data_IF_033889261246
#
_entry.id   IF_033889261246
#
_cell.length_a   1.000
_cell.length_b   1.000
_cell.length_c   1.000
_cell.angle_alpha   90.00
_cell.angle_beta   90.00
_cell.angle_gamma   90.00
#
_symmetry.space_group_name_H-M   'P 1'
#
loop_
_entity.id
_entity.type
_entity.pdbx_description
1 polymer ?
#
# COMPACT_ATOMS: atom_id res chain seq x y z
N UNK A 1 27.71 24.06 44.55
CA UNK A 1 26.68 23.95 46.19
C UNK A 1 26.13 22.42 45.09
N UNK A 2 25.91 21.59 45.45
CA UNK A 2 25.63 20.68 44.78
C UNK A 2 24.13 19.53 45.56
N UNK A 3 23.61 19.88 45.70
CA UNK A 3 22.21 19.06 46.16
C UNK A 3 21.97 17.39 45.55
N UNK A 4 22.44 16.42 46.82
CA UNK A 4 22.36 15.22 46.90
C UNK A 4 20.64 14.55 46.74
N UNK A 5 20.23 14.27 46.31
CA UNK A 5 18.69 13.88 46.17
C UNK A 5 18.53 12.04 46.79
N UNK A 6 18.50 12.31 48.37
CA UNK A 6 18.15 11.05 48.05
C UNK A 6 16.55 10.25 47.55
N UNK A 7 16.88 8.92 47.06
CA UNK A 7 15.56 8.24 46.40
C UNK A 7 15.93 7.05 47.38
N UNK A 8 14.41 7.15 47.68
CA UNK A 8 13.80 6.07 49.13
C UNK A 8 13.37 4.88 47.99
N UNK A 9 13.48 3.85 48.54
CA UNK A 9 13.03 2.43 47.63
C UNK A 9 11.83 1.74 48.59
N UNK A 10 10.84 1.88 47.98
CA UNK A 10 9.45 1.15 48.49
C UNK A 10 9.67 -0.18 47.61
N UNK A 11 10.08 -1.01 48.19
CA UNK A 11 9.26 -2.37 47.49
C UNK A 11 8.27 -3.04 47.62
N UNK A 12 7.67 -3.24 47.15
CA UNK A 12 5.81 -3.33 46.81
C UNK A 12 6.04 -5.03 46.87
N UNK A 13 5.71 -5.74 47.92
CA UNK A 13 5.61 -7.04 47.59
C UNK A 13 4.37 -7.88 46.90
N UNK A 14 4.25 -8.22 45.02
CA UNK A 14 3.37 -8.44 44.88
C UNK A 14 2.61 -9.87 44.84
N UNK A 15 1.65 -10.09 44.67
CA UNK A 15 1.19 -11.07 44.84
C UNK A 15 0.81 -11.99 43.85
N UNK A 16 1.08 -13.39 43.29
CA UNK A 16 0.38 -13.68 42.01
C UNK A 16 -0.75 -13.83 42.36
N UNK A 17 -1.52 -12.79 41.45
CA UNK A 17 -2.88 -13.18 40.83
C UNK A 17 -3.12 -14.30 39.72
N UNK A 18 -3.77 -15.39 40.11
CA UNK A 18 -3.51 -16.26 39.12
C UNK A 18 -4.39 -15.83 38.06
N UNK A 19 -3.84 -15.57 36.52
CA UNK A 19 -4.37 -15.36 35.48
C UNK A 19 -4.83 -16.49 35.10
N UNK A 20 -6.53 -16.83 35.28
CA UNK A 20 -7.29 -17.95 34.45
C UNK A 20 -7.48 -17.48 33.40
N UNK A 21 -6.40 -17.63 31.92
CA UNK A 21 -6.82 -17.42 31.06
C UNK A 21 -7.25 -18.52 29.99
N UNK A 22 -8.90 -18.10 30.07
CA UNK A 22 -9.79 -19.11 29.87
C UNK A 22 -9.48 -18.10 27.86
N UNK A 23 -9.25 -19.44 27.10
CA UNK A 23 -8.68 -19.01 25.55
C UNK A 23 -10.07 -19.10 24.77
N UNK A 24 -10.60 -18.54 24.90
CA UNK A 24 -11.87 -18.10 23.83
C UNK A 24 -11.75 -18.08 22.10
N UNK A 25 -11.05 -19.13 22.40
CA UNK A 25 -11.40 -19.34 20.80
C UNK A 25 -12.31 -18.66 19.59
N UNK A 26 -11.80 -17.73 18.97
CA UNK A 26 -12.58 -17.33 18.14
C UNK A 26 -13.71 -18.03 17.52
N UNK A 27 -14.91 -17.52 17.84
CA UNK A 27 -16.01 -17.78 16.71
C UNK A 27 -15.71 -17.59 15.44
N UNK A 28 -15.85 -18.97 14.76
CA UNK A 28 -16.32 -18.66 12.63
C UNK A 28 -17.16 -17.83 12.34
N UNK A 29 -16.79 -17.31 11.32
CA UNK A 29 -17.25 -16.21 10.98
C UNK A 29 -17.60 -16.43 9.48
N UNK A 30 -18.77 -15.74 9.25
CA UNK A 30 -19.48 -15.67 7.58
C UNK A 30 -18.45 -14.72 7.21
N UNK A 31 -17.59 -14.85 5.89
CA UNK A 31 -17.26 -13.46 5.05
C UNK A 31 -17.31 -13.54 3.67
N UNK A 32 -18.22 -12.10 3.13
CA UNK A 32 -18.28 -11.98 1.98
C UNK A 32 -17.14 -12.16 0.84
N UNK A 33 -17.65 -12.78 -0.59
CA UNK A 33 -16.17 -12.58 -2.02
C UNK A 33 -17.29 -11.16 -2.51
N UNK A 34 -16.43 -10.38 -2.68
CA UNK A 34 -17.02 -8.99 -3.24
C UNK A 34 -15.86 -8.58 -4.46
N UNK A 35 -16.76 -7.79 -5.21
CA UNK A 35 -15.79 -7.19 -6.45
C UNK A 35 -15.15 -6.43 -5.78
N UNK A 36 -13.48 -6.33 -5.57
CA UNK A 36 -12.85 -5.27 -5.22
C UNK A 36 -13.14 -4.03 -5.80
N UNK A 37 -13.63 -3.46 -7.23
CA UNK A 37 -13.64 -2.05 -7.55
C UNK A 37 -14.87 -1.63 -7.07
N UNK A 38 -16.39 -2.33 -7.44
CA UNK A 38 -17.67 -1.83 -7.55
C UNK A 38 -18.34 -2.50 -5.83
N UNK A 39 -17.81 -3.43 -5.12
CA UNK A 39 -18.32 -3.78 -3.74
C UNK A 39 -19.30 -5.03 -4.10
N UNK A 40 -19.60 -5.30 -4.66
CA UNK A 40 -20.92 -6.26 -5.55
C UNK A 40 -20.43 -7.36 -4.54
N UNK A 41 -21.15 -8.28 -4.36
CA UNK A 41 -20.94 -9.71 -4.04
C UNK A 41 -20.44 -10.57 -5.08
N UNK A 42 -19.46 -10.98 -5.00
CA UNK A 42 -19.46 -12.27 -6.37
C UNK A 42 -18.94 -13.87 -6.25
N UNK A 43 -20.29 -13.99 -5.69
CA UNK A 43 -20.53 -15.87 -5.27
C UNK A 43 -20.83 -15.73 -3.79
N UNK A 44 -21.47 -17.42 -3.53
CA UNK A 44 -21.25 -17.64 -2.05
C UNK A 44 -20.10 -17.01 -0.91
N UNK A 45 -20.50 -16.43 0.41
CA UNK A 45 -19.86 -16.12 1.40
C UNK A 45 -18.91 -17.11 1.90
N UNK A 46 -17.92 -17.51 2.57
CA UNK A 46 -16.87 -18.44 3.14
C UNK A 46 -17.18 -18.69 4.63
N UNK A 47 -17.00 -19.65 5.09
CA UNK A 47 -16.73 -19.37 6.67
C UNK A 47 -15.71 -19.85 7.24
N UNK A 48 -14.83 -19.12 8.39
CA UNK A 48 -13.95 -19.54 8.63
C UNK A 48 -13.04 -18.80 9.88
N UNK A 49 -12.50 -18.99 10.75
CA UNK A 49 -12.14 -18.10 11.53
C UNK A 49 -10.61 -17.08 11.52
N UNK A 50 -11.14 -16.09 11.78
CA UNK A 50 -9.96 -15.04 11.35
C UNK A 50 -8.87 -15.40 12.09
N UNK A 51 -8.00 -15.37 10.87
CA UNK A 51 -6.82 -15.88 10.91
C UNK A 51 -6.11 -17.81 10.03
N UNK A 52 -7.66 -17.82 9.82
CA UNK A 52 -7.62 -19.17 9.18
C UNK A 52 -7.12 -19.15 7.69
N UNK A 53 -6.03 -19.90 6.99
CA UNK A 53 -6.12 -19.52 5.91
C UNK A 53 -7.12 -19.96 4.49
N UNK A 54 -7.42 -19.01 3.20
CA UNK A 54 -7.88 -18.92 3.06
C UNK A 54 -7.78 -18.74 1.18
N UNK A 55 -8.14 -19.82 0.27
CA UNK A 55 -7.88 -19.54 -1.14
C UNK A 55 -9.58 -19.58 -1.56
N UNK A 56 -9.21 -18.28 -2.62
CA UNK A 56 -10.95 -18.07 -3.73
C UNK A 56 -10.16 -18.23 -4.99
N UNK A 57 -10.59 -18.95 -5.29
CA UNK A 57 -10.95 -18.86 -6.99
C UNK A 57 -12.16 -18.58 -8.10
N UNK A 58 -12.36 -17.58 -8.53
CA UNK A 58 -14.15 -17.37 -8.81
C UNK A 58 -13.51 -16.60 -10.70
N UNK A 59 -14.38 -16.97 -11.18
CA UNK A 59 -14.01 -17.21 -12.58
C UNK A 59 -13.99 -15.03 -13.02
N UNK A 60 -13.94 -14.34 -13.89
CA UNK A 60 -13.59 -13.33 -13.85
C UNK A 60 -12.42 -12.28 -12.85
N UNK A 61 -12.11 -13.36 -11.24
CA UNK A 61 -11.31 -12.68 -11.31
C UNK A 61 -9.68 -13.64 -10.93
N UNK A 62 -8.80 -12.71 -10.45
CA UNK A 62 -7.39 -13.20 -9.95
C UNK A 62 -7.57 -14.11 -8.70
N UNK A 63 -6.92 -15.30 -8.92
CA UNK A 63 -6.91 -16.17 -7.53
C UNK A 63 -6.41 -15.18 -6.29
N UNK A 64 -6.64 -15.67 -5.18
CA UNK A 64 -6.36 -14.79 -4.00
C UNK A 64 -5.19 -16.18 -2.55
N UNK A 65 -4.85 -15.93 -2.26
CA UNK A 65 -4.43 -16.69 -0.95
C UNK A 65 -4.10 -15.81 -0.11
N UNK A 66 -5.64 -15.56 0.56
CA UNK A 66 -5.04 -15.05 1.65
C UNK A 66 -5.58 -15.85 3.47
N UNK A 67 -5.12 -14.80 4.45
CA UNK A 67 -6.05 -15.20 5.58
C UNK A 67 -7.02 -15.07 6.05
N UNK A 68 -8.80 -15.42 6.63
CA UNK A 68 -9.71 -15.12 6.69
C UNK A 68 -9.75 -13.57 7.33
N UNK A 69 -10.49 -13.09 6.95
CA UNK A 69 -9.89 -11.42 7.72
C UNK A 69 -11.01 -11.51 8.91
N UNK A 70 -10.89 -10.07 9.73
CA UNK A 70 -11.59 -9.99 10.90
C UNK A 70 -12.89 -8.52 10.15
N UNK A 71 -12.10 -8.10 9.26
CA UNK A 71 -13.47 -7.13 8.86
C UNK A 71 -14.41 -8.17 7.73
N UNK A 72 -14.70 -9.70 7.83
CA UNK A 72 -15.40 -10.38 6.89
C UNK A 72 -15.61 -9.60 5.37
N UNK A 73 -14.43 -9.50 4.96
CA UNK A 73 -14.44 -9.19 3.43
C UNK A 73 -13.59 -9.48 2.57
N UNK A 74 -13.12 -10.11 1.75
CA UNK A 74 -12.15 -10.48 0.44
C UNK A 74 -12.72 -10.14 -0.44
N UNK A 75 -11.95 -8.99 -1.00
CA UNK A 75 -12.15 -8.16 -2.19
C UNK A 75 -11.42 -9.03 -3.24
N UNK A 76 -11.77 -8.91 -4.42
CA UNK A 76 -10.95 -9.62 -5.59
C UNK A 76 -10.91 -8.55 -6.90
N UNK A 77 -9.38 -9.31 -7.27
CA UNK A 77 -9.37 -8.35 -8.44
C UNK A 77 -9.57 -8.93 -9.87
N UNK A 78 -10.69 -8.18 -9.94
CA UNK A 78 -11.11 -8.17 -11.70
C UNK A 78 -10.34 -8.47 -12.76
N UNK A 79 -10.81 -9.19 -13.49
CA UNK A 79 -9.03 -10.28 -14.41
C UNK A 79 -8.89 -8.87 -15.43
N UNK A 80 -9.61 -7.95 -15.25
CA UNK A 80 -9.74 -6.44 -16.03
C UNK A 80 -7.86 -6.07 -15.52
N UNK A 81 -7.39 -6.51 -15.14
CA UNK A 81 -6.45 -6.63 -14.98
C UNK A 81 -5.50 -7.87 -14.64
N UNK A 82 -4.56 -7.98 -15.03
CA UNK A 82 -3.70 -9.40 -15.48
C UNK A 82 -2.76 -9.45 -13.96
N UNK A 83 -2.08 -10.57 -13.45
CA UNK A 83 -1.00 -10.43 -12.28
C UNK A 83 -0.20 -9.99 -12.77
N UNK A 84 0.31 -10.29 -13.80
CA UNK A 84 1.97 -9.87 -14.30
C UNK A 84 1.96 -8.33 -14.15
N UNK A 85 0.76 -7.31 -14.51
CA UNK A 85 0.23 -5.89 -14.10
C UNK A 85 0.23 -5.36 -12.60
N UNK A 86 -0.35 -6.22 -11.85
CA UNK A 86 -0.50 -6.07 -10.72
C UNK A 86 0.53 -6.32 -10.13
N UNK A 87 1.52 -6.93 -10.36
CA UNK A 87 2.79 -7.48 -9.63
C UNK A 87 3.97 -6.15 -10.25
N UNK A 88 3.96 -5.58 -11.76
CA UNK A 88 4.65 -4.64 -11.97
C UNK A 88 4.51 -3.19 -11.18
N UNK A 89 3.57 -2.89 -11.05
CA UNK A 89 2.69 -1.74 -10.81
C UNK A 89 2.88 -1.59 -8.82
N UNK A 90 2.66 -2.81 -8.23
CA UNK A 90 1.57 -2.96 -6.80
C UNK A 90 2.59 -3.02 -6.26
N UNK A 91 3.64 -4.11 -6.65
CA UNK A 91 4.44 -4.68 -5.66
C UNK A 91 5.97 -4.66 -6.40
N UNK A 92 6.82 -4.11 -5.05
CA UNK A 92 8.15 -3.66 -4.95
C UNK A 92 9.11 -4.34 -5.83
N UNK A 93 9.75 -4.44 -6.81
CA UNK A 93 10.57 -5.27 -7.49
C UNK A 93 11.86 -5.39 -6.70
N UNK A 94 12.17 -4.18 -6.44
CA UNK A 94 13.92 -4.34 -5.63
C UNK A 94 13.86 -5.47 -4.40
N UNK A 95 15.20 -5.78 -4.57
CA UNK A 95 15.29 -7.72 -3.97
C UNK A 95 15.34 -7.18 -2.31
N UNK A 96 14.32 -7.92 -2.32
CA UNK A 96 14.04 -8.75 -0.49
C UNK A 96 12.51 -7.63 -0.52
N UNK A 97 12.63 -6.89 -1.44
CA UNK A 97 11.16 -6.17 -0.90
C UNK A 97 10.05 -5.57 -1.93
N UNK A 98 9.46 -7.52 -2.26
CA UNK A 98 8.47 -7.66 -3.20
C UNK A 98 7.30 -7.99 -2.13
N UNK A 99 6.76 -6.76 -1.50
CA UNK A 99 5.69 -6.44 -0.79
C UNK A 99 4.80 -5.04 -1.26
N UNK A 100 4.23 -4.97 -1.10
CA UNK A 100 2.96 -4.13 -1.38
C UNK A 100 3.21 -2.81 -0.37
N UNK A 101 3.88 -1.46 -0.91
CA UNK A 101 4.33 -0.60 -0.41
C UNK A 101 3.51 0.26 -0.44
N UNK A 102 2.56 1.27 0.47
CA UNK A 102 1.57 2.05 0.74
C UNK A 102 1.87 2.55 2.09
N UNK A 103 0.98 4.41 1.54
CA UNK A 103 0.46 4.53 3.31
C UNK A 103 -0.57 4.26 4.18
N UNK A 104 -0.06 4.00 5.47
CA UNK A 104 -1.07 2.81 6.54
C UNK A 104 -2.25 4.25 6.70
N UNK A 105 -2.33 5.85 6.50
CA UNK A 105 -3.42 6.62 6.57
C UNK A 105 -3.77 6.96 5.00
N UNK A 106 -5.27 7.22 4.83
CA UNK A 106 -5.36 7.54 3.40
C UNK A 106 -5.30 8.73 3.58
N UNK A 107 -5.13 10.07 4.93
CA UNK A 107 -4.91 11.19 4.74
C UNK A 107 -3.35 11.17 5.00
N UNK A 108 -2.77 12.06 3.35
CA UNK A 108 -1.20 12.22 3.85
C UNK A 108 -0.68 13.50 3.85
N UNK A 109 -0.07 14.25 4.79
CA UNK A 109 0.59 15.74 4.88
C UNK A 109 1.07 16.45 3.15
N UNK A 110 0.87 17.26 2.83
CA UNK A 110 1.77 17.25 1.58
C UNK A 110 2.30 18.88 1.82
N UNK A 111 3.34 19.45 0.69
CA UNK A 111 4.06 20.64 1.31
C UNK A 111 2.74 21.69 0.54
N UNK A 112 2.68 22.47 0.72
CA UNK A 112 1.76 23.65 0.89
C UNK A 112 1.85 24.16 -1.04
N UNK A 113 2.75 24.12 -1.25
CA UNK A 113 2.81 24.38 -2.90
C UNK A 113 2.67 23.32 -3.89
N UNK A 114 1.97 22.36 -3.35
CA UNK A 114 1.31 20.95 -4.21
C UNK A 114 0.61 21.61 -4.89
N UNK A 115 0.95 21.34 -6.43
CA UNK A 115 -0.01 21.33 -7.38
C UNK A 115 -1.71 20.90 -6.99
N UNK A 116 -2.67 21.59 -7.23
CA UNK A 116 -4.32 21.19 -6.66
C UNK A 116 -4.57 20.37 -7.56
N UNK A 117 -4.41 20.25 -8.78
CA UNK A 117 -4.68 19.19 -9.86
C UNK A 117 -4.56 17.78 -9.47
N UNK A 118 -2.90 17.97 -9.02
CA UNK A 118 -2.65 16.53 -8.73
C UNK A 118 -2.95 15.92 -7.23
N UNK A 119 -3.30 17.32 -6.44
CA UNK A 119 -4.32 16.27 -5.05
C UNK A 119 -5.48 16.43 -5.98
N UNK A 120 -6.34 16.70 -6.54
CA UNK A 120 -7.92 16.22 -7.35
C UNK A 120 -7.61 14.85 -7.74
N UNK A 121 -6.33 14.61 -8.69
CA UNK A 121 -6.82 13.44 -9.55
C UNK A 121 -6.56 12.35 -8.94
N UNK A 122 -5.71 12.25 -7.25
CA UNK A 122 -5.50 11.26 -6.26
C UNK A 122 -6.48 11.07 -5.54
N UNK A 123 -7.61 12.12 -5.06
CA UNK A 123 -8.41 12.26 -4.08
C UNK A 123 -9.45 11.04 -3.81
N UNK A 124 -9.92 10.08 -4.55
CA UNK A 124 -10.48 8.73 -4.49
C UNK A 124 -10.06 7.93 -3.70
N UNK A 125 -8.85 8.26 -3.65
CA UNK A 125 -7.66 7.14 -2.78
C UNK A 125 -7.06 7.54 -1.60
N UNK A 126 -7.12 8.67 -1.71
CA UNK A 126 -5.68 9.34 -0.62
C UNK A 126 -6.10 10.87 -0.84
N UNK A 127 -6.59 11.09 0.85
CA UNK A 127 -6.69 12.79 0.34
C UNK A 127 -5.49 13.37 0.88
N UNK A 128 -4.65 14.09 -0.12
CA UNK A 128 -3.67 14.92 -0.32
C UNK A 128 -3.84 15.88 0.58
N UNK A 129 -3.32 16.62 1.88
CA UNK A 129 -3.68 18.17 2.65
C UNK A 129 -2.24 18.81 3.04
N UNK A 130 -2.68 19.93 2.73
CA UNK A 130 -1.32 20.84 2.30
C UNK A 130 -0.89 21.27 4.21
N UNK A 131 0.19 21.07 4.25
CA UNK A 131 0.58 21.09 6.11
C UNK A 131 1.87 21.84 5.93
N UNK A 132 1.99 22.57 7.28
CA UNK A 132 3.62 22.91 7.70
C UNK A 132 4.51 21.45 7.90
N UNK A 133 3.91 20.26 8.20
CA UNK A 133 4.99 19.30 8.81
C UNK A 133 4.39 18.56 7.38
N UNK A 134 4.85 18.31 6.27
CA UNK A 134 4.82 17.69 5.04
C UNK A 134 5.51 16.35 4.91
N UNK A 135 4.49 14.99 4.96
CA UNK A 135 5.15 13.76 4.53
C UNK A 135 5.59 13.35 3.23
N UNK A 136 5.01 14.37 2.03
CA UNK A 136 5.27 14.20 0.78
C UNK A 136 6.07 16.15 0.46
N UNK A 137 7.25 15.91 0.14
CA UNK A 137 8.11 16.85 -0.41
C UNK A 137 8.24 17.40 -1.65
N UNK A 138 8.61 18.30 -2.76
CA UNK A 138 8.45 18.26 -3.53
C UNK A 138 10.02 19.38 -3.41
N UNK A 139 10.98 18.99 -4.28
CA UNK A 139 12.43 19.73 -4.84
C UNK A 139 12.58 19.84 -6.40
N UNK A 140 13.30 21.06 -6.70
CA UNK A 140 13.89 21.18 -7.77
C UNK A 140 15.17 21.28 -7.33
N UNK A 141 15.95 19.71 -8.06
CA UNK A 141 17.24 19.88 -7.42
C UNK A 141 18.24 19.15 -8.50
N UNK A 142 18.84 19.31 -9.22
CA UNK A 142 19.72 19.08 -10.58
C UNK A 142 21.20 18.31 -10.14
N UNK A 143 21.49 18.56 -8.77
CA UNK A 143 22.27 18.16 -8.01
C UNK A 143 22.25 16.92 -7.20
N UNK A 144 21.56 16.54 -7.51
CA UNK A 144 20.77 15.42 -6.45
C UNK A 144 21.85 14.25 -6.97
N UNK A 145 22.45 13.46 -6.26
CA UNK A 145 23.75 12.35 -6.08
C UNK A 145 22.57 11.31 -7.03
N UNK A 146 21.91 10.89 -6.25
CA UNK A 146 20.92 10.37 -6.92
C UNK A 146 20.87 9.69 -8.74
N UNK A 147 20.60 11.18 -9.08
CA UNK A 147 21.18 11.35 -10.72
C UNK A 147 21.33 10.56 -11.36
N UNK A 148 23.05 10.22 -10.93
CA UNK A 148 23.89 9.71 -11.19
C UNK A 148 23.84 7.93 -11.46
N UNK A 149 22.89 7.47 -11.00
CA UNK A 149 22.14 5.41 -10.55
C UNK A 149 20.93 6.08 -11.66
N UNK A 150 20.95 6.81 -12.27
CA UNK A 150 19.10 6.72 -12.96
C UNK A 150 19.63 6.99 -14.37
N UNK A 151 18.64 6.50 -15.13
CA UNK A 151 18.75 6.76 -16.95
C UNK A 151 19.00 8.09 -17.22
N UNK A 152 19.65 8.40 -17.91
CA UNK A 152 20.21 9.99 -18.25
C UNK A 152 19.00 10.70 -18.68
N UNK A 153 17.66 9.97 -19.11
CA UNK A 153 16.66 11.05 -19.92
C UNK A 153 15.46 10.69 -18.60
N UNK A 154 16.18 10.78 -17.27
CA UNK A 154 14.80 10.76 -16.20
C UNK A 154 14.71 12.09 -15.97
N UNK A 155 13.84 12.70 -15.57
CA UNK A 155 13.86 14.33 -14.97
C UNK A 155 13.09 14.50 -13.88
N UNK A 156 12.87 13.37 -13.40
CA UNK A 156 11.89 13.17 -11.82
C UNK A 156 11.68 11.48 -11.47
N UNK A 157 11.75 11.70 -9.66
CA UNK A 157 12.45 10.82 -9.49
C UNK A 157 11.40 10.80 -8.25
N UNK A 158 11.46 9.97 -7.21
CA UNK A 158 10.43 9.93 -5.96
C UNK A 158 11.14 9.13 -4.97
N UNK A 159 12.04 9.34 -3.96
CA UNK A 159 12.68 9.04 -2.85
C UNK A 159 11.64 8.44 -1.88
N UNK A 160 11.35 7.48 -1.48
CA UNK A 160 10.40 7.05 -0.28
C UNK A 160 11.55 6.23 0.98
N UNK A 161 11.20 6.77 1.75
CA UNK A 161 11.31 6.03 3.25
C UNK A 161 10.26 5.10 3.42
N UNK A 162 10.76 3.99 3.43
CA UNK A 162 9.42 2.61 4.19
C UNK A 162 10.40 2.26 5.57
N UNK A 163 9.38 2.36 6.48
CA UNK A 163 9.47 1.96 7.81
C UNK A 163 9.15 0.38 7.87
N UNK A 164 9.78 -0.43 8.71
CA UNK A 164 9.59 -1.41 9.25
C UNK A 164 10.08 -2.95 8.36
N UNK A 165 8.98 -3.70 8.46
CA UNK A 165 8.62 -5.38 7.66
C UNK A 165 7.42 -5.34 7.22
N UNK A 166 6.57 -4.27 7.78
CA UNK A 166 5.48 -4.45 6.86
C UNK A 166 5.47 -3.01 5.73
N UNK A 167 6.12 -2.77 5.24
CA UNK A 167 6.61 -1.92 4.15
C UNK A 167 5.85 -0.70 3.80
N UNK A 168 5.41 0.10 5.52
CA UNK A 168 4.68 1.31 5.45
C UNK A 168 5.70 2.55 4.91
N UNK A 169 5.40 3.46 3.89
CA UNK A 169 5.58 4.73 3.55
C UNK A 169 5.14 5.65 4.53
N UNK A 170 6.51 5.88 4.88
CA UNK A 170 6.45 7.21 6.09
C UNK A 170 6.86 8.73 6.00
N UNK A 171 7.61 8.93 4.66
CA UNK A 171 8.04 9.67 3.95
C UNK A 171 8.16 9.79 2.25
N UNK A 172 8.00 10.43 1.56
CA UNK A 172 8.59 10.95 0.37
C UNK A 172 9.27 12.05 0.11
N UNK A 173 10.33 11.75 -1.03
CA UNK A 173 10.75 13.47 -1.42
C UNK A 173 10.76 13.34 -3.31
N UNK A 174 9.88 14.29 -3.74
CA UNK A 174 9.92 14.23 -5.34
C UNK A 174 10.55 15.14 -5.91
N UNK A 175 11.71 14.48 -6.29
CA UNK A 175 12.82 15.46 -7.03
C UNK A 175 12.98 15.41 -8.24
N UNK A 176 12.73 16.68 -9.02
CA UNK A 176 12.87 17.23 -10.28
C UNK A 176 14.43 17.78 -10.64
N UNK A 177 14.41 17.51 -11.46
CA UNK A 177 15.72 18.45 -12.68
C UNK A 177 15.90 19.79 -12.78
N UNK A 178 14.19 20.31 -13.37
CA UNK A 178 14.21 21.79 -13.43
C UNK A 178 12.75 21.99 -13.07
N UNK A 179 12.82 23.39 -12.56
CA UNK A 179 11.29 23.93 -12.42
C UNK A 179 9.93 23.52 -13.71
N UNK A 180 10.87 23.30 -14.64
CA UNK A 180 9.49 23.10 -16.04
C UNK A 180 9.49 21.47 -15.76
N UNK A 181 10.00 20.78 -15.54
CA UNK A 181 10.13 19.37 -15.05
C UNK A 181 9.25 19.38 -14.01
N UNK A 182 9.11 20.02 -12.80
CA UNK A 182 8.22 20.03 -11.43
C UNK A 182 6.38 20.18 -12.21
N UNK A 183 6.49 21.60 -12.96
CA UNK A 183 5.27 22.16 -13.69
C UNK A 183 4.63 20.81 -14.75
N UNK A 184 4.95 19.91 -15.16
CA UNK A 184 4.35 19.31 -16.16
C UNK A 184 3.45 18.56 -15.68
N UNK A 185 2.40 18.50 -15.50
CA UNK A 185 1.14 17.91 -14.85
C UNK A 185 1.39 16.51 -15.31
N UNK A 186 1.86 15.73 -16.12
CA UNK A 186 1.88 14.27 -16.34
C UNK A 186 3.21 14.20 -15.28
N UNK A 187 4.16 14.62 -15.49
CA UNK A 187 5.69 14.29 -14.93
C UNK A 187 5.49 14.45 -13.47
N UNK A 188 4.36 15.19 -12.89
CA UNK A 188 4.48 15.70 -11.69
C UNK A 188 3.68 14.11 -10.80
N UNK A 189 2.37 14.12 -11.76
CA UNK A 189 1.82 13.02 -11.59
C UNK A 189 1.88 11.73 -11.55
N UNK A 190 2.83 11.59 -12.05
CA UNK A 190 3.83 9.81 -12.35
C UNK A 190 4.47 10.03 -11.30
N UNK A 191 5.45 10.68 -10.81
CA UNK A 191 6.15 10.99 -9.72
C UNK A 191 5.58 10.87 -8.48
N UNK A 192 4.25 11.25 -7.89
CA UNK A 192 3.04 11.25 -6.70
C UNK A 192 2.88 9.61 -7.56
N UNK A 193 2.44 8.89 -8.91
CA UNK A 193 2.08 7.84 -8.48
C UNK A 193 2.66 6.62 -7.31
N UNK A 194 3.98 7.13 -8.02
CA UNK A 194 5.69 6.58 -6.98
C UNK A 194 5.30 6.76 -5.33
N UNK A 195 5.15 8.37 -5.14
CA UNK A 195 4.86 8.50 -3.39
C UNK A 195 3.44 7.67 -3.39
N UNK A 196 2.51 7.30 -4.07
CA UNK A 196 1.86 6.51 -3.56
C UNK A 196 1.98 5.33 -3.09
N UNK A 197 3.03 4.52 -3.56
CA UNK A 197 3.15 2.73 -3.70
C UNK A 197 3.80 2.36 -5.32
N UNK A 198 2.96 3.06 -6.13
CA UNK A 198 3.44 2.69 -7.62
C UNK A 198 4.78 2.50 -7.91
N UNK A 199 4.99 0.93 -8.76
CA UNK A 199 5.83 0.74 -9.98
C UNK A 199 5.75 1.48 -11.03
N UNK A 200 6.62 1.11 -12.09
CA UNK A 200 6.12 1.29 -13.68
C UNK A 200 5.56 0.32 -14.42
N UNK A 201 4.51 0.90 -14.92
CA UNK A 201 3.61 0.33 -16.02
C UNK A 201 4.81 0.01 -16.92
N UNK A 202 4.42 -1.20 -17.90
CA UNK A 202 4.46 -1.78 -19.36
C UNK A 202 4.20 -1.39 -20.34
N UNK A 203 3.07 -0.94 -20.21
CA UNK A 203 1.79 -0.52 -21.41
C UNK A 203 1.91 1.55 -21.49
N UNK A 204 2.76 1.15 -23.12
CA UNK A 204 2.92 3.21 -23.36
C UNK A 204 1.54 3.60 -22.85
N UNK A 205 0.40 3.34 -22.99
CA UNK A 205 -1.37 4.10 -22.11
C UNK A 205 -1.01 4.55 -20.98
N UNK A 206 -0.35 3.83 -20.20
CA UNK A 206 -0.36 3.81 -18.74
C UNK A 206 -0.10 5.27 -18.27
N UNK A 207 -0.13 6.16 -17.25
CA UNK A 207 0.40 7.04 -16.41
C UNK A 207 1.89 7.06 -16.07
N UNK A 208 1.87 5.78 -15.62
CA UNK A 208 2.87 5.06 -14.54
C UNK A 208 4.02 4.25 -15.92
N UNK A 209 3.72 4.21 -17.03
CA UNK A 209 4.89 4.38 -18.19
C UNK A 209 6.20 4.83 -18.04
N UNK A 210 7.93 4.30 -18.16
CA UNK A 210 8.57 4.91 -17.26
C UNK A 210 9.46 5.76 -18.20
N UNK A 211 8.58 6.21 -19.23
CA UNK A 211 9.25 7.13 -20.28
C UNK A 211 8.17 8.15 -21.02
N UNK A 212 8.74 9.61 -21.33
CA UNK A 212 7.58 11.00 -21.57
C UNK A 212 7.02 10.33 -22.99
N UNK A 213 7.31 8.98 -23.65
CA UNK A 213 6.30 8.71 -24.59
C UNK A 213 4.97 8.19 -24.62
N UNK A 214 4.82 8.17 -22.79
CA UNK A 214 3.04 8.00 -22.87
C UNK A 214 2.82 8.84 -23.23
N UNK A 215 1.15 8.23 -23.45
CA UNK A 215 -0.31 8.89 -24.25
C UNK A 215 -1.17 9.71 -23.48
N UNK A 216 -0.67 9.40 -22.09
CA UNK A 216 -2.06 10.09 -21.38
C UNK A 216 -1.46 10.77 -20.04
N UNK A 217 -1.99 12.00 -19.84
CA UNK A 217 -1.83 12.58 -18.50
C UNK A 217 -2.55 12.19 -17.11
N UNK A 218 -3.35 11.50 -17.32
CA UNK A 218 -4.06 10.72 -16.03
C UNK A 218 -4.12 9.13 -15.67
N UNK A 219 -4.08 8.70 -14.92
CA UNK A 219 -4.08 7.10 -14.49
C UNK A 219 -5.43 6.35 -15.28
N UNK A 220 -4.63 5.87 -15.52
CA UNK A 220 -5.55 4.55 -17.04
C UNK A 220 -6.94 3.86 -16.13
N UNK A 221 -7.50 3.22 -16.98
CA UNK A 221 -8.52 2.58 -15.88
C UNK A 221 -7.94 1.26 -15.27
N UNK A 222 -7.29 0.80 -15.47
CA UNK A 222 -6.53 -0.14 -15.28
C UNK A 222 -5.50 0.62 -13.66
N UNK A 223 -4.73 1.50 -13.64
CA UNK A 223 -4.20 1.65 -12.68
C UNK A 223 -5.07 2.46 -11.47
N UNK A 224 -6.44 2.87 -11.89
CA UNK A 224 -7.42 3.36 -11.38
C UNK A 224 -8.32 2.11 -10.38
N UNK A 225 -7.80 0.69 -11.22
CA UNK A 225 -8.40 -0.25 -9.98
C UNK A 225 -7.15 -1.02 -9.06
N UNK A 226 -5.55 -0.41 -9.40
CA UNK A 226 -4.93 -0.75 -8.72
C UNK A 226 -4.85 0.08 -7.33
N UNK A 227 -5.16 1.46 -7.44
CA UNK A 227 -5.23 2.21 -6.93
C UNK A 227 -6.68 1.81 -5.37
N UNK A 228 -7.49 1.81 -6.44
CA UNK A 228 -8.64 1.82 -5.60
C UNK A 228 -8.61 0.29 -4.45
N UNK A 229 -8.09 -0.77 -5.19
CA UNK A 229 -7.87 -2.23 -4.39
C UNK A 229 -6.35 -1.68 -3.48
N UNK A 230 -5.56 -0.99 -3.54
CA UNK A 230 -4.35 -0.75 -2.82
C UNK A 230 -4.81 -0.23 -1.51
N UNK A 231 -5.69 0.98 -1.85
CA UNK A 231 -6.28 2.16 -1.08
C UNK A 231 -7.64 1.55 0.02
N UNK A 232 -8.41 0.55 -0.88
CA UNK A 232 -9.48 0.26 0.00
C UNK A 232 -9.31 -1.04 -0.24
N UNK A 233 -8.82 -2.17 0.11
CA UNK A 233 -8.77 -3.55 0.13
C UNK A 233 -7.59 -3.82 0.58
N UNK A 234 -6.04 -3.43 0.91
CA UNK A 234 -4.69 -4.06 0.89
C UNK A 234 -4.00 -3.78 2.00
N UNK A 235 -3.60 -4.28 2.60
CA UNK A 235 -2.73 -4.08 3.88
C UNK A 235 -1.42 -3.56 3.20
N UNK A 236 -0.49 -2.72 3.87
CA UNK A 236 1.13 -2.74 3.88
C UNK A 236 1.83 -3.96 3.83
N UNK A 237 2.68 -4.22 3.14
CA UNK A 237 3.19 -5.37 3.41
C UNK A 237 3.15 -6.75 2.65
N UNK A 238 1.67 -7.02 2.24
CA UNK A 238 0.89 -7.86 1.59
C UNK A 238 2.13 -8.56 0.53
N UNK A 239 2.31 -9.57 0.30
CA UNK A 239 3.20 -9.92 -0.68
C UNK A 239 2.05 -10.68 -2.40
N UNK A 240 3.03 -10.25 -3.16
CA UNK A 240 1.82 -10.37 -4.49
C UNK A 240 1.45 -11.76 -4.88
N UNK A 241 0.52 -11.66 -5.48
CA UNK A 241 -0.42 -10.44 -5.68
C UNK A 241 -1.61 -10.43 -4.65
N UNK A 242 -1.25 -11.06 -3.35
CA UNK A 242 -2.24 -10.77 -2.04
C UNK A 242 -2.03 -11.90 -1.20
N UNK A 243 -0.89 -12.33 -1.23
CA UNK A 243 -0.60 -13.40 -0.23
C UNK A 243 -0.41 -12.55 0.85
N UNK A 244 -1.11 -13.22 2.21
CA UNK A 244 -1.00 -12.83 3.92
C UNK A 244 -0.80 -13.67 4.49
N UNK A 245 -0.80 -15.01 3.90
CA UNK A 245 -0.24 -16.06 4.71
C UNK A 245 1.19 -16.86 4.72
N UNK A 246 2.08 -15.86 4.10
CA UNK A 246 3.46 -15.05 4.81
C UNK A 246 3.41 -14.22 5.99
N UNK A 247 2.32 -13.26 6.39
CA UNK A 247 2.66 -12.58 7.44
C UNK A 247 2.21 -12.93 8.55
N UNK A 248 2.20 -13.91 8.68
CA UNK A 248 1.27 -14.64 10.29
C UNK A 248 1.58 -15.85 10.78
N UNK A 249 2.10 -16.10 11.82
CA UNK A 249 2.45 -17.41 12.61
C UNK A 249 1.42 -18.65 11.90
N UNK A 250 2.27 -19.54 11.79
CA UNK A 250 1.76 -21.07 10.93
C UNK A 250 0.35 -21.21 11.61
N UNK A 251 -0.33 -21.72 10.57
CA UNK A 251 -1.97 -22.06 10.26
C UNK A 251 -2.28 -23.21 11.12
N UNK A 252 -3.62 -23.16 11.52
CA UNK A 252 -3.73 -24.25 12.99
C UNK A 252 -5.14 -24.85 11.59
N UNK A 253 -5.56 -24.16 10.28
CA UNK A 253 -6.90 -24.52 9.51
C UNK A 253 -6.48 -24.03 8.02
N UNK A 254 -6.92 -24.51 6.93
CA UNK A 254 -6.92 -24.39 6.26
C UNK A 254 -8.52 -24.81 5.64
N UNK A 255 -8.83 -23.50 4.60
CA UNK A 255 -10.55 -23.43 3.98
C UNK A 255 -10.15 -23.11 2.03
N UNK A 256 -10.75 -24.19 1.47
CA UNK A 256 -10.51 -24.12 0.43
C UNK A 256 -11.75 -23.59 -0.57
N UNK A 257 -12.46 -22.55 -1.19
CA UNK A 257 -13.26 -22.55 -1.65
C UNK A 257 -13.40 -22.62 -3.26
N UNK A 258 -13.35 -23.74 -3.67
CA UNK A 258 -13.55 -23.97 -5.58
C UNK A 258 -15.11 -23.47 -5.63
N UNK A 259 -15.90 -22.65 -6.26
CA UNK A 259 -16.85 -22.21 -6.53
C UNK A 259 -16.55 -22.52 -8.28
N UNK A 260 -17.70 -23.41 -9.32
CA UNK A 260 -17.16 -23.42 -10.71
C UNK A 260 -17.96 -21.75 -11.28
#
# INVERSE_FOLDING_TARGET
MRRLALFSCVIALLLPLGCGGGSTRPSSVTVAIVDGVTGAAVGSPIGGNPGDAATVERPGYLRRDTLVPRDRTIALWPVTVDEAFVRALVYSDAPGRNRLERWPATTVPVARDFPADAIESVRPWVALVPSDTPLITVAVDPGAPEWSQLPPDTIGFAVRQIADSDAHIVTTRLVFRSTADRNDPPRFLHELGHALGLGHSTRLQDLMFPSTARTTSTFSADERVLLTMMYGHRRSGQVPPDNDQGLGTAPSGSVRSLIP
#
